data_IF_612667146425
#
_entry.id   IF_612667146425
#
_cell.length_a   1.000
_cell.length_b   1.000
_cell.length_c   1.000
_cell.angle_alpha   90.00
_cell.angle_beta   90.00
_cell.angle_gamma   90.00
#
_symmetry.space_group_name_H-M   'P 1'
#
loop_
_entity.id
_entity.type
_entity.pdbx_description
1 polymer ?
#
# COMPACT_ATOMS: atom_id res chain seq x y z
N UNK A 1 -8.97 -6.09 -29.02
CA UNK A 1 -8.05 -5.83 -30.59
C UNK A 1 -8.37 -4.46 -30.87
N UNK A 2 -9.37 -3.60 -30.65
CA UNK A 2 -9.76 -2.34 -31.02
C UNK A 2 -8.73 -1.08 -30.42
N UNK A 3 -8.34 -1.37 -29.45
CA UNK A 3 -7.54 -0.77 -28.92
C UNK A 3 -5.86 -0.59 -29.38
N UNK A 4 -5.59 -1.89 -29.45
CA UNK A 4 -4.27 -2.58 -29.59
C UNK A 4 -3.72 -1.62 -31.58
N UNK A 5 -4.62 -1.89 -31.97
CA UNK A 5 -4.52 -1.34 -33.34
C UNK A 5 -4.32 -0.01 -33.53
N UNK A 6 -5.51 0.85 -32.82
CA UNK A 6 -5.33 2.28 -32.77
C UNK A 6 -3.72 2.90 -32.27
N UNK A 7 -3.27 2.16 -31.59
CA UNK A 7 -1.67 2.42 -30.88
C UNK A 7 -0.17 1.75 -31.93
N UNK A 8 -0.57 1.40 -32.62
CA UNK A 8 0.41 0.29 -33.48
C UNK A 8 0.98 -0.68 -32.72
N UNK A 9 0.71 -1.25 -31.63
CA UNK A 9 1.72 -1.78 -31.36
C UNK A 9 -0.03 -3.48 -31.25
N UNK A 10 0.72 -4.92 -31.64
CA UNK A 10 0.36 -6.48 -31.27
C UNK A 10 0.43 -6.45 -29.85
N UNK A 11 0.22 -6.01 -28.77
CA UNK A 11 0.48 -6.66 -27.31
C UNK A 11 -0.34 -5.46 -26.42
N UNK A 12 -0.33 -6.44 -25.43
CA UNK A 12 -0.84 -5.33 -23.67
C UNK A 12 0.31 -4.29 -24.25
N UNK A 13 -0.36 -3.03 -23.93
CA UNK A 13 0.48 -1.76 -23.68
C UNK A 13 1.21 -1.20 -22.27
N UNK A 14 0.73 -1.98 -21.45
CA UNK A 14 1.18 -1.62 -20.02
C UNK A 14 2.10 -3.27 -19.79
N UNK A 15 2.08 -4.21 -20.67
CA UNK A 15 2.89 -5.02 -20.01
C UNK A 15 4.29 -5.02 -20.00
N UNK A 16 4.67 -5.47 -18.98
CA UNK A 16 6.63 -5.24 -18.87
C UNK A 16 6.76 -3.87 -18.95
N UNK A 17 5.68 -3.18 -17.96
CA UNK A 17 6.38 -1.69 -17.55
C UNK A 17 6.11 -1.48 -15.84
N UNK A 18 7.31 -0.45 -15.55
CA UNK A 18 6.91 -0.53 -13.89
C UNK A 18 5.21 0.23 -13.46
N UNK A 19 4.35 1.10 -15.13
CA UNK A 19 3.41 1.59 -14.91
C UNK A 19 2.40 0.86 -14.15
N UNK A 20 2.42 -0.89 -15.73
CA UNK A 20 1.52 -1.40 -15.22
C UNK A 20 1.63 -2.27 -13.16
N UNK A 21 2.98 -2.65 -12.82
CA UNK A 21 2.84 -3.20 -11.37
C UNK A 21 2.64 -1.74 -11.00
N UNK A 22 2.60 -0.81 -10.61
CA UNK A 22 2.17 0.32 -9.80
C UNK A 22 0.33 0.32 -10.01
N UNK A 23 -0.05 0.59 -10.81
CA UNK A 23 -1.32 0.27 -10.97
C UNK A 23 -2.12 -0.95 -10.61
N UNK A 24 -1.26 -2.06 -10.17
CA UNK A 24 -1.72 -3.41 -9.92
C UNK A 24 -1.56 -3.22 -8.61
N UNK A 25 -0.76 -3.09 -7.86
CA UNK A 25 -0.37 -2.66 -6.82
C UNK A 25 -1.28 -1.86 -6.16
N UNK A 26 -2.14 -1.07 -6.75
CA UNK A 26 -2.73 0.14 -6.25
C UNK A 26 -4.16 -0.08 -6.03
N UNK A 27 -4.88 -0.93 -6.96
CA UNK A 27 -6.08 -1.62 -6.89
C UNK A 27 -5.71 -3.41 -6.14
N UNK A 28 -4.80 -3.63 -5.92
CA UNK A 28 -5.06 -4.68 -5.34
C UNK A 28 -4.70 -4.22 -3.74
N UNK A 29 -4.16 -3.11 -3.29
CA UNK A 29 -4.08 -3.03 -1.95
C UNK A 29 -5.21 -1.92 -1.83
N UNK A 30 -6.03 -1.01 -2.53
CA UNK A 30 -6.91 -0.43 -2.67
C UNK A 30 -8.04 -0.10 -1.09
N UNK A 31 -7.73 -1.87 -1.11
CA UNK A 31 -9.36 -2.15 0.49
C UNK A 31 -8.45 -1.59 1.27
N UNK A 32 -7.73 -2.07 1.45
CA UNK A 32 -6.61 -2.06 3.29
C UNK A 32 -6.96 -0.41 2.96
N UNK A 33 -6.97 0.54 2.62
CA UNK A 33 -6.77 2.24 3.26
C UNK A 33 -8.38 2.23 3.44
N UNK A 34 -8.90 1.73 2.03
CA UNK A 34 -10.60 2.38 2.07
C UNK A 34 -10.78 2.13 3.57
N UNK A 35 -10.83 0.52 3.71
CA UNK A 35 -11.46 0.47 5.05
C UNK A 35 -11.21 1.28 6.70
N UNK A 36 -9.63 1.59 6.17
CA UNK A 36 -8.84 2.03 7.37
C UNK A 36 -9.42 3.46 7.54
N UNK A 37 -9.99 4.46 6.30
CA UNK A 37 -10.52 5.47 6.05
C UNK A 37 -11.84 5.02 6.79
N UNK A 38 -12.63 4.62 6.25
CA UNK A 38 -14.26 4.59 6.62
C UNK A 38 -14.54 3.94 8.16
N UNK A 39 -13.80 2.79 8.87
CA UNK A 39 -13.61 2.90 9.87
C UNK A 39 -13.25 4.08 10.65
N UNK A 40 -12.36 5.06 9.95
CA UNK A 40 -11.80 6.10 11.23
C UNK A 40 -12.58 7.02 11.47
N UNK A 41 -13.43 7.42 10.37
CA UNK A 41 -14.57 8.45 9.50
C UNK A 41 -15.71 8.25 10.64
N UNK A 42 -15.91 6.55 10.80
CA UNK A 42 -17.17 5.85 11.74
C UNK A 42 -17.07 6.79 12.96
N UNK A 43 -15.79 6.87 13.12
CA UNK A 43 -15.28 7.16 14.48
C UNK A 43 -15.55 8.76 15.14
N UNK A 44 -15.22 9.55 13.87
CA UNK A 44 -15.57 10.93 14.22
C UNK A 44 -16.89 11.51 14.66
N UNK A 45 -17.27 12.26 15.46
CA UNK A 45 -18.55 12.27 15.78
C UNK A 45 -19.47 13.39 14.92
N UNK A 46 -20.43 14.01 14.34
CA UNK A 46 -20.91 14.24 14.07
C UNK A 46 -20.91 15.83 14.17
N UNK A 47 -20.69 15.98 16.01
CA UNK A 47 -20.90 17.04 16.39
C UNK A 47 -20.05 17.67 16.42
N UNK A 48 -18.28 17.08 16.10
CA UNK A 48 -17.33 17.89 15.43
C UNK A 48 -17.14 18.52 13.98
N UNK A 49 -17.86 18.10 12.69
CA UNK A 49 -18.33 18.75 11.63
C UNK A 49 -19.32 20.14 11.46
N UNK A 50 -20.13 19.64 12.69
CA UNK A 50 -21.13 20.97 13.17
C UNK A 50 -20.79 22.36 13.32
N UNK A 51 -19.30 21.76 14.91
CA UNK A 51 -18.93 22.83 15.14
C UNK A 51 -18.30 23.72 14.51
N UNK A 52 -17.63 22.72 13.55
CA UNK A 52 -15.97 23.30 12.26
C UNK A 52 -17.51 24.23 11.25
N UNK A 53 -18.34 24.00 10.95
CA UNK A 53 -19.29 24.48 10.10
C UNK A 53 -20.01 26.07 10.88
N UNK A 54 -20.16 25.68 12.16
CA UNK A 54 -20.68 27.10 12.99
C UNK A 54 -19.49 28.31 13.42
N UNK A 55 -18.02 27.71 13.10
CA UNK A 55 -16.93 28.68 12.97
C UNK A 55 -16.50 28.95 11.40
N UNK A 56 -17.96 28.77 10.46
CA UNK A 56 -17.52 29.47 9.34
C UNK A 56 -16.50 28.31 8.53
N UNK A 57 -15.99 27.17 8.74
CA UNK A 57 -15.53 26.34 8.29
C UNK A 57 -16.56 25.72 6.80
N UNK A 58 -15.44 25.83 5.71
CA UNK A 58 -16.11 25.34 4.56
C UNK A 58 -15.61 24.04 4.59
N UNK A 59 -16.24 22.81 3.44
CA UNK A 59 -15.83 21.49 3.68
C UNK A 59 -14.97 20.91 3.24
N UNK A 60 -14.02 21.74 2.60
CA UNK A 60 -12.65 21.21 2.07
C UNK A 60 -11.76 22.40 3.85
N UNK A 61 -12.15 22.81 4.59
CA UNK A 61 -11.42 23.50 5.56
C UNK A 61 -11.53 22.43 7.22
N UNK A 62 -12.79 22.13 6.96
CA UNK A 62 -13.41 20.94 7.69
C UNK A 62 -12.41 19.73 7.08
N UNK A 63 -12.47 19.19 6.81
CA UNK A 63 -11.86 17.68 5.89
C UNK A 63 -10.56 18.24 6.30
N UNK A 64 -9.77 19.11 6.12
CA UNK A 64 -8.20 19.80 6.37
C UNK A 64 -8.29 19.54 7.75
N UNK A 65 -9.09 20.09 8.36
CA UNK A 65 -8.38 20.81 9.80
C UNK A 65 -8.72 19.68 10.86
N UNK A 66 -10.14 19.08 10.52
CA UNK A 66 -11.01 18.00 11.88
C UNK A 66 -10.90 16.63 11.29
N UNK A 67 -11.10 16.48 9.74
CA UNK A 67 -10.84 15.02 9.60
C UNK A 67 -9.71 14.32 9.31
N UNK A 68 -8.86 15.08 8.62
CA UNK A 68 -7.27 14.87 8.29
C UNK A 68 -6.72 14.71 9.27
N UNK A 69 -6.43 15.27 10.32
CA UNK A 69 -5.82 15.10 11.58
C UNK A 69 -6.24 13.67 12.22
N UNK A 70 -7.21 13.78 12.36
CA UNK A 70 -8.33 12.58 12.90
C UNK A 70 -7.67 11.04 12.13
N UNK A 71 -8.08 11.21 11.33
CA UNK A 71 -7.55 10.38 10.44
C UNK A 71 -5.96 9.56 10.14
N UNK A 72 -5.03 10.76 10.71
CA UNK A 72 -3.71 9.84 10.62
C UNK A 72 -3.01 8.87 10.83
N UNK A 73 -3.83 8.19 12.54
CA UNK A 73 -3.30 7.30 12.39
C UNK A 73 -4.08 5.94 11.95
N UNK A 74 -5.34 6.50 11.38
CA UNK A 74 -5.64 5.28 10.17
C UNK A 74 -5.02 5.03 9.08
N UNK A 75 -4.69 6.29 8.57
CA UNK A 75 -3.40 6.42 7.37
C UNK A 75 -2.41 5.65 7.33
N UNK A 76 -1.82 5.71 8.60
CA UNK A 76 0.09 5.45 9.23
C UNK A 76 -0.74 4.22 9.34
N UNK A 77 -1.48 3.40 9.61
CA UNK A 77 -1.53 1.80 10.02
C UNK A 77 -2.08 1.48 8.51
N UNK A 78 -2.24 2.25 7.98
CA UNK A 78 -3.07 1.39 6.68
C UNK A 78 -1.87 0.96 5.53
N UNK A 79 -1.17 2.61 5.65
CA UNK A 79 0.03 2.51 4.66
C UNK A 79 1.46 2.15 5.08
N UNK A 80 1.20 1.67 6.41
CA UNK A 80 2.23 0.05 7.28
C UNK A 80 1.58 -0.98 6.91
N UNK A 81 0.63 -1.22 6.83
CA UNK A 81 -0.23 -2.77 6.04
C UNK A 81 0.06 -2.64 5.15
N UNK A 82 -0.41 -2.05 3.77
CA UNK A 82 0.14 -2.12 2.28
C UNK A 82 1.56 -1.89 2.16
N UNK A 83 2.60 -1.14 2.87
CA UNK A 83 3.81 -1.58 2.74
C UNK A 83 4.36 -3.21 2.65
N UNK A 84 4.21 -3.50 4.39
CA UNK A 84 4.75 -5.03 4.22
C UNK A 84 3.71 -5.66 3.39
N UNK A 85 2.40 -6.12 2.87
CA UNK A 85 1.86 -7.13 2.04
C UNK A 85 2.39 -6.18 0.67
N UNK A 86 2.62 -5.50 0.21
CA UNK A 86 3.37 -5.05 -1.07
C UNK A 86 5.17 -5.96 -1.03
N UNK A 87 5.63 -5.36 -0.14
CA UNK A 87 7.34 -6.07 0.05
C UNK A 87 7.51 -7.93 -0.08
N UNK A 88 6.33 -8.68 0.20
CA UNK A 88 6.01 -10.08 -0.20
C UNK A 88 5.12 -10.22 -1.50
N UNK A 89 4.44 -9.20 -1.92
CA UNK A 89 3.81 -9.20 -3.53
C UNK A 89 4.76 -10.59 -4.77
N UNK A 90 4.01 -11.46 -4.81
CA UNK A 90 5.00 -12.19 -6.13
C UNK A 90 4.56 -12.39 -6.96
N UNK A 91 2.51 -13.07 -6.97
CA UNK A 91 1.99 -12.68 -8.29
C UNK A 91 1.88 -12.15 -9.24
N UNK A 92 1.57 -10.41 -8.59
CA UNK A 92 1.34 -9.46 -9.88
C UNK A 92 2.60 -9.46 -10.39
N UNK A 93 3.66 -9.39 -9.44
CA UNK A 93 4.95 -8.61 -10.00
C UNK A 93 5.54 -9.79 -11.09
N UNK A 94 5.52 -11.33 -10.51
CA UNK A 94 5.99 -12.15 -11.86
C UNK A 94 5.46 -12.17 -13.01
N UNK A 95 3.86 -11.80 -12.97
CA UNK A 95 2.94 -11.32 -14.36
C UNK A 95 3.64 -10.11 -14.93
N UNK A 96 3.84 -8.85 -14.55
CA UNK A 96 3.63 -7.78 -15.12
C UNK A 96 5.30 -6.76 -14.67
N UNK A 97 5.95 -7.50 -14.03
CA UNK A 97 7.39 -6.94 -13.80
C UNK A 97 8.11 -6.67 -15.14
N UNK A 98 8.43 -5.54 -15.68
CA UNK A 98 9.98 -5.03 -16.28
C UNK A 98 11.10 -6.71 -16.98
N UNK A 99 11.47 -6.40 -18.02
CA UNK A 99 12.76 -7.23 -18.50
C UNK A 99 13.64 -6.60 -17.19
N UNK A 100 14.13 -7.62 -16.84
CA UNK A 100 15.31 -7.13 -15.74
C UNK A 100 15.57 -6.51 -14.61
N UNK A 101 14.19 -6.48 -13.63
CA UNK A 101 13.57 -6.01 -12.51
C UNK A 101 13.04 -6.85 -11.16
N UNK A 102 13.75 -6.65 -10.65
CA UNK A 102 13.44 -7.83 -9.65
C UNK A 102 13.18 -6.90 -8.01
N UNK A 103 12.03 -7.86 -7.40
CA UNK A 103 11.66 -7.08 -6.02
C UNK A 103 12.89 -8.65 -5.33
N UNK A 104 12.61 -8.28 -3.54
CA UNK A 104 13.26 -8.81 -3.31
C UNK A 104 12.37 -10.41 -2.93
N UNK A 105 10.89 -9.89 -3.07
CA UNK A 105 9.78 -11.29 -3.28
C UNK A 105 9.73 -12.11 -4.97
N UNK A 106 10.46 -11.60 -5.40
CA UNK A 106 10.64 -12.38 -6.81
C UNK A 106 12.59 -12.86 -7.11
N UNK A 107 13.45 -12.24 -6.28
CA UNK A 107 14.51 -12.75 -6.58
C UNK A 107 14.54 -14.10 -5.27
N UNK A 108 13.95 -13.83 -4.46
CA UNK A 108 14.36 -15.06 -3.16
C UNK A 108 13.36 -16.39 -4.07
N UNK A 109 12.04 -15.94 -4.44
CA UNK A 109 11.19 -16.89 -5.16
C UNK A 109 12.00 -17.84 -6.80
N UNK A 110 13.03 -17.11 -7.07
CA UNK A 110 14.00 -17.48 -8.56
C UNK A 110 15.18 -18.32 -7.61
N UNK A 111 15.59 -17.99 -6.49
CA UNK A 111 16.75 -18.02 -5.69
C UNK A 111 16.59 -20.25 -5.07
N UNK A 112 15.01 -19.63 -4.32
CA UNK A 112 14.39 -21.28 -3.82
C UNK A 112 14.15 -22.24 -4.93
N UNK A 113 13.52 -21.52 -7.03
CA UNK A 113 12.91 -22.33 -7.40
C UNK A 113 14.86 -23.08 -8.43
N UNK A 114 15.89 -21.95 -7.93
CA UNK A 114 17.24 -22.75 -8.50
C UNK A 114 17.71 -23.89 -7.31
N UNK A 115 17.13 -23.84 -6.27
CA UNK A 115 17.39 -24.82 -5.52
C UNK A 115 18.71 -23.99 -4.27
N UNK A 116 19.18 -22.85 -5.02
CA UNK A 116 20.26 -22.10 -4.08
C UNK A 116 19.50 -21.10 -3.06
N UNK A 117 19.03 -22.18 -1.92
CA UNK A 117 18.35 -21.41 -0.49
C UNK A 117 19.33 -20.41 -0.08
N UNK A 118 20.67 -20.20 -0.18
CA UNK A 118 22.03 -19.79 0.67
C UNK A 118 21.47 -18.57 0.23
N UNK A 119 21.77 -18.15 -1.13
CA UNK A 119 21.81 -16.67 -2.02
C UNK A 119 20.21 -16.54 -1.79
N UNK A 120 19.21 -16.92 -1.63
CA UNK A 120 17.95 -16.60 -1.11
C UNK A 120 17.69 -15.44 0.14
N UNK A 121 18.50 -16.45 1.03
CA UNK A 121 18.43 -16.18 2.64
C UNK A 121 18.58 -14.98 2.78
N UNK A 122 19.45 -13.75 2.21
CA UNK A 122 19.90 -12.17 2.21
C UNK A 122 18.45 -11.97 1.97
N UNK A 123 17.68 -12.47 1.22
CA UNK A 123 16.39 -11.24 0.36
C UNK A 123 15.72 -11.50 1.47
N UNK A 124 15.02 -12.75 2.13
CA UNK A 124 14.42 -13.03 3.04
C UNK A 124 14.38 -12.60 4.01
N UNK A 125 15.89 -12.10 4.65
CA UNK A 125 16.20 -11.65 5.97
C UNK A 125 16.11 -9.96 6.06
N UNK A 126 16.17 -9.77 4.32
CA UNK A 126 15.68 -8.40 3.99
C UNK A 126 14.50 -7.89 4.20
N UNK A 127 13.27 -9.41 3.91
CA UNK A 127 12.03 -8.70 3.88
C UNK A 127 11.52 -8.78 5.26
N UNK A 128 11.78 -9.56 5.99
CA UNK A 128 11.86 -9.92 7.30
C UNK A 128 12.46 -8.94 8.64
N UNK A 129 13.15 -7.97 7.91
CA UNK A 129 13.70 -7.58 8.72
C UNK A 129 12.92 -5.75 8.62
N UNK A 130 12.70 -5.30 7.31
CA UNK A 130 12.11 -4.11 6.79
C UNK A 130 10.40 -5.08 7.29
N UNK A 131 9.92 -6.08 7.05
CA UNK A 131 8.17 -6.04 7.82
C UNK A 131 8.33 -5.87 9.31
N UNK A 132 9.36 -5.93 9.78
CA UNK A 132 9.36 -5.74 11.54
C UNK A 132 9.35 -4.34 11.82
N UNK A 133 10.03 -3.36 11.27
CA UNK A 133 9.62 -2.47 11.38
C UNK A 133 8.51 -1.44 11.68
N UNK A 134 7.60 -1.80 10.69
CA UNK A 134 6.17 -1.16 10.83
C UNK A 134 5.57 -2.07 11.52
N UNK A 135 5.78 -3.42 12.05
CA UNK A 135 4.65 -4.00 12.95
C UNK A 135 5.71 -3.54 14.63
N UNK A 136 6.93 -2.58 14.51
CA UNK A 136 6.86 -2.49 15.64
C UNK A 136 6.44 -1.02 16.18
N UNK A 137 6.52 -0.44 15.04
CA UNK A 137 5.51 0.98 15.26
C UNK A 137 4.42 0.72 15.15
N UNK A 138 3.86 0.32 14.76
CA UNK A 138 2.16 -0.47 14.87
C UNK A 138 1.99 -0.52 16.49
N UNK A 139 2.79 -1.81 17.03
CA UNK A 139 2.51 -1.62 18.07
C UNK A 139 2.63 -1.07 19.59
N UNK A 140 4.25 0.15 19.27
CA UNK A 140 3.93 1.27 19.62
C UNK A 140 2.85 2.36 20.16
N UNK A 141 2.40 2.60 18.83
CA UNK A 141 1.36 3.16 19.05
C UNK A 141 -0.15 3.15 19.44
N UNK A 142 0.10 1.88 19.57
CA UNK A 142 -1.32 0.82 20.01
C UNK A 142 -0.94 1.68 21.88
N UNK A 143 0.21 1.14 22.50
CA UNK A 143 0.42 1.39 23.55
C UNK A 143 0.12 2.60 24.50
N UNK A 144 0.38 3.86 23.15
CA UNK A 144 -0.09 5.23 23.73
C UNK A 144 -1.18 5.61 23.70
N UNK A 145 -2.16 4.73 23.18
CA UNK A 145 -3.83 4.84 23.24
C UNK A 145 -4.37 4.63 24.03
N UNK A 146 -3.79 3.20 24.62
CA UNK A 146 -4.28 2.57 25.91
C UNK A 146 -3.77 2.70 27.36
N UNK A 147 -3.02 4.41 27.74
CA UNK A 147 -2.74 4.66 29.03
C UNK A 147 -3.24 6.06 29.15
#
# INVERSE_FOLDING_TARGET
RLFGAALGRDGLLLMGSTAALVIAYTVRFLAIPAGSIEAGLARIPPSLEQAARSLGETAGGTLRRVHLPLLRPALTTSALLVFVDAMKELPATLLLRPLNFDTLATWLYAEAARGTYEEGAVAALAIVLAGLVPVILLARTRHKIGA
#
